data_IF_578730741994
#
_entry.id   IF_578730741994
#
_cell.length_a   1.000
_cell.length_b   1.000
_cell.length_c   1.000
_cell.angle_alpha   90.00
_cell.angle_beta   90.00
_cell.angle_gamma   90.00
#
_symmetry.space_group_name_H-M   'P 1'
#
loop_
_entity.id
_entity.type
_entity.pdbx_description
1 polymer ?
#
# COMPACT_ATOMS: atom_id res chain seq x y z
N UNK A 1 10.93 2.71 10.38
CA UNK A 1 10.93 1.60 9.74
C UNK A 1 9.98 2.40 8.50
N UNK A 2 10.23 1.29 7.70
CA UNK A 2 9.83 2.38 6.18
C UNK A 2 10.02 1.11 4.88
N UNK A 3 10.12 1.30 4.07
CA UNK A 3 10.12 0.33 2.28
C UNK A 3 11.44 -0.69 2.45
N UNK A 4 12.81 0.17 3.38
CA UNK A 4 14.16 -0.82 3.39
C UNK A 4 13.78 -1.89 4.62
N UNK A 5 12.57 -1.50 5.51
CA UNK A 5 12.56 -3.24 5.87
C UNK A 5 11.61 -3.99 5.80
N UNK A 6 10.27 -3.63 4.48
CA UNK A 6 9.25 -4.49 4.29
C UNK A 6 9.15 -4.17 2.49
N UNK A 7 8.64 -3.19 2.81
CA UNK A 7 8.13 -2.24 1.33
C UNK A 7 7.33 -3.31 0.66
N UNK A 8 6.54 -4.26 1.27
CA UNK A 8 5.84 -5.06 0.52
C UNK A 8 4.26 -4.97 0.09
N UNK A 9 3.98 -3.88 0.43
CA UNK A 9 2.52 -2.97 0.17
C UNK A 9 2.85 -2.59 -1.60
N UNK A 10 4.08 -2.02 -1.97
CA UNK A 10 4.43 -1.97 -2.73
C UNK A 10 4.73 -2.82 -4.22
N UNK A 11 4.93 -3.94 -3.67
CA UNK A 11 5.53 -5.27 -4.41
C UNK A 11 3.99 -5.89 -4.66
N UNK A 12 3.04 -5.72 -3.71
CA UNK A 12 1.73 -6.99 -3.98
C UNK A 12 0.63 -6.15 -3.99
N UNK A 13 0.74 -4.67 -4.57
CA UNK A 13 -0.84 -4.09 -5.07
C UNK A 13 -0.88 -4.33 -6.30
N UNK A 14 -1.50 -4.56 -7.29
CA UNK A 14 -1.85 -5.56 -8.58
C UNK A 14 -1.97 -3.95 -9.15
N UNK A 15 -2.81 -2.64 -8.54
CA UNK A 15 -2.84 -1.38 -9.08
C UNK A 15 -2.10 -0.27 -8.94
N UNK A 16 -1.27 -0.66 -8.01
CA UNK A 16 -0.03 -0.16 -7.51
C UNK A 16 -0.35 1.67 -6.91
N UNK A 17 -1.20 1.34 -6.37
CA UNK A 17 -1.27 2.46 -4.96
C UNK A 17 -0.32 3.08 -4.10
N UNK A 18 0.40 2.05 -3.63
CA UNK A 18 1.52 2.45 -3.13
C UNK A 18 3.31 2.39 -3.98
N UNK A 19 3.97 3.78 -3.58
CA UNK A 19 5.02 4.02 -4.30
C UNK A 19 6.26 4.47 -2.39
N UNK A 20 7.01 4.00 -3.02
CA UNK A 20 8.44 3.75 -2.15
C UNK A 20 9.73 5.14 -2.19
N UNK A 21 9.15 6.25 -2.07
CA UNK A 21 10.20 7.40 -2.13
C UNK A 21 10.85 7.73 -0.61
N UNK A 22 12.33 8.07 -0.81
CA UNK A 22 12.70 7.90 0.73
C UNK A 22 13.15 7.32 1.62
N UNK A 23 12.69 6.04 0.79
CA UNK A 23 12.71 4.52 1.95
C UNK A 23 11.41 4.76 2.90
N UNK A 24 10.19 5.33 2.47
CA UNK A 24 8.72 5.35 3.24
C UNK A 24 7.57 5.19 1.75
N UNK A 25 6.82 4.14 2.50
CA UNK A 25 5.80 4.52 1.63
C UNK A 25 5.05 5.24 1.51
N UNK A 26 4.55 5.97 0.41
CA UNK A 26 3.51 6.80 -0.09
C UNK A 26 2.17 6.31 -0.97
N UNK A 27 1.43 6.84 -0.80
CA UNK A 27 -0.25 6.72 -2.42
C UNK A 27 0.17 7.53 -3.22
N UNK A 28 0.50 6.97 -4.52
CA UNK A 28 0.50 7.47 -5.26
C UNK A 28 -1.04 8.11 -5.37
N UNK A 29 -0.61 9.73 -5.91
CA UNK A 29 -2.10 10.36 -5.93
C UNK A 29 -2.99 9.49 -6.97
N UNK A 30 -4.14 9.35 -6.66
CA UNK A 30 -5.11 9.54 -8.04
C UNK A 30 -5.45 7.62 -7.94
N UNK A 31 -4.37 7.02 -7.30
CA UNK A 31 -4.67 5.46 -7.90
C UNK A 31 -5.28 4.98 -6.77
N UNK A 32 -5.73 5.41 -5.21
CA UNK A 32 -6.33 4.91 -4.52
C UNK A 32 -8.12 4.78 -4.45
N UNK A 33 -8.46 5.25 -5.79
CA UNK A 33 -9.75 4.78 -6.76
C UNK A 33 -9.74 3.73 -7.63
N UNK A 34 -8.40 3.25 -7.94
CA UNK A 34 -8.17 1.84 -8.18
C UNK A 34 -8.39 0.88 -7.43
N UNK A 35 -8.37 1.28 -6.24
CA UNK A 35 -8.10 -0.38 -5.16
C UNK A 35 -9.30 -0.91 -5.37
N UNK A 36 -8.54 -2.05 -6.10
CA UNK A 36 -10.42 -3.28 -6.13
C UNK A 36 -10.65 -4.24 -4.84
N UNK A 37 -9.86 -4.01 -3.71
CA UNK A 37 -10.43 -4.74 -2.34
C UNK A 37 -9.73 -6.03 -2.12
N UNK A 38 -8.60 -6.20 -3.11
CA UNK A 38 -7.98 -7.51 -2.89
C UNK A 38 -7.56 -8.08 -1.92
N UNK A 39 -7.12 -7.27 -0.68
CA UNK A 39 -6.30 -7.22 0.67
C UNK A 39 -5.12 -7.99 0.37
N UNK A 40 -4.58 -8.40 -0.49
CA UNK A 40 -3.17 -8.37 -0.73
C UNK A 40 -1.74 -7.04 0.37
N UNK A 41 -2.25 -6.14 0.09
CA UNK A 41 -1.19 -4.68 0.71
C UNK A 41 -1.70 -5.35 2.42
N UNK A 42 -2.99 -5.82 2.73
CA UNK A 42 -3.24 -5.96 4.19
C UNK A 42 -2.36 -7.24 4.32
N UNK A 43 -2.58 -8.32 3.96
CA UNK A 43 -1.96 -9.65 4.14
C UNK A 43 -0.68 -9.34 4.69
N UNK A 44 0.36 -8.68 2.75
CA UNK A 44 1.55 -8.50 3.31
C UNK A 44 2.09 -7.58 4.31
N UNK A 45 1.47 -6.44 4.89
CA UNK A 45 1.44 -5.48 5.89
C UNK A 45 1.95 -6.51 7.07
N UNK A 46 3.23 -7.00 7.47
CA UNK A 46 3.85 -7.60 8.70
C UNK A 46 3.89 -6.57 9.83
N UNK A 47 3.39 -5.36 9.44
CA UNK A 47 3.59 -4.25 10.41
C UNK A 47 2.04 -3.36 11.02
N UNK A 48 0.86 -3.60 10.20
CA UNK A 48 -0.41 -3.43 10.36
C UNK A 48 -0.37 -1.71 10.05
N UNK A 49 0.40 -1.50 9.01
CA UNK A 49 0.46 -0.19 8.60
C UNK A 49 -0.48 0.33 7.81
N UNK A 50 -1.53 -0.51 7.19
CA UNK A 50 -2.40 0.00 6.00
C UNK A 50 -3.42 -0.24 6.61
N UNK A 51 -4.94 0.47 5.90
CA UNK A 51 -6.07 0.85 6.32
C UNK A 51 -6.78 0.77 5.40
N UNK A 52 -7.60 0.07 5.05
CA UNK A 52 -8.53 0.58 3.90
C UNK A 52 -10.00 0.94 4.12
N UNK A 53 -10.38 2.33 3.80
CA UNK A 53 -11.57 2.89 4.09
C UNK A 53 -12.35 2.89 2.88
N UNK A 54 -13.25 3.15 2.84
CA UNK A 54 -14.24 3.24 2.01
C UNK A 54 -15.21 4.19 1.97
N UNK A 55 -15.17 5.37 1.11
CA UNK A 55 -15.70 6.48 1.26
C UNK A 55 -16.99 6.96 0.83
N UNK A 56 -18.07 6.33 1.36
CA UNK A 56 -19.23 6.82 0.67
C UNK A 56 -20.47 7.15 1.60
#
# INVERSE_FOLDING_TARGET
MGIDDCGECVKVCPVRIFEGEHGIPSIVQGNEDECILCDQCLEGCAKDAISISKKY
#
